data_IF_545279861744
#
_entry.id   IF_545279861744
#
_cell.length_a   1.000
_cell.length_b   1.000
_cell.length_c   1.000
_cell.angle_alpha   90.00
_cell.angle_beta   90.00
_cell.angle_gamma   90.00
#
_symmetry.space_group_name_H-M   'P 1'
#
loop_
_entity.id
_entity.type
_entity.pdbx_description
1 polymer ?
#
# COMPACT_ATOMS: atom_id res chain seq x y z
N UNK A 1 -2.03 -11.61 -14.24
CA UNK A 1 -2.93 -11.52 -13.19
C UNK A 1 -2.30 -11.28 -11.79
N UNK A 2 -2.13 -9.96 -10.65
CA UNK A 2 -1.44 -9.91 -9.39
C UNK A 2 -1.26 -11.40 -8.56
N UNK A 3 -0.15 -11.55 -8.32
CA UNK A 3 0.28 -12.54 -7.64
C UNK A 3 -0.22 -12.22 -6.14
N UNK A 4 -0.48 -13.19 -4.95
CA UNK A 4 -0.72 -12.84 -4.15
C UNK A 4 0.48 -12.50 -3.08
N UNK A 5 0.66 -11.18 -2.62
CA UNK A 5 2.07 -11.31 -1.89
C UNK A 5 1.96 -11.87 -0.19
N UNK A 6 2.94 -12.66 -0.08
CA UNK A 6 2.72 -13.33 1.01
C UNK A 6 2.72 -12.11 2.50
N UNK A 7 2.25 -12.99 3.64
CA UNK A 7 2.53 -11.89 4.79
C UNK A 7 3.21 -12.49 5.60
N UNK A 8 4.95 -12.06 5.34
CA UNK A 8 5.70 -12.72 5.86
C UNK A 8 6.80 -11.19 6.42
N UNK A 9 7.54 -11.46 7.17
CA UNK A 9 8.57 -10.65 7.93
C UNK A 9 9.35 -10.38 6.54
N UNK A 10 9.62 -10.97 5.58
CA UNK A 10 10.57 -10.29 3.89
C UNK A 10 9.81 -9.27 3.45
N UNK A 11 8.51 -9.63 3.38
CA UNK A 11 7.51 -8.30 2.63
C UNK A 11 7.28 -7.66 3.65
N UNK A 12 6.93 -7.50 4.92
CA UNK A 12 7.35 -6.77 5.89
C UNK A 12 8.33 -5.98 6.40
N UNK A 13 9.29 -6.18 5.25
CA UNK A 13 10.74 -5.76 5.96
C UNK A 13 10.36 -4.28 4.73
N UNK A 14 9.91 -4.94 3.28
CA UNK A 14 10.22 -3.99 1.96
C UNK A 14 9.35 -3.05 2.06
N UNK A 15 8.18 -3.43 2.71
CA UNK A 15 6.89 -2.46 3.05
C UNK A 15 6.89 -1.52 3.95
N UNK A 16 8.02 -1.50 5.01
CA UNK A 16 8.43 -0.83 5.80
C UNK A 16 9.32 0.54 5.59
N UNK A 17 9.88 -0.33 4.78
CA UNK A 17 11.47 0.85 3.58
C UNK A 17 10.58 1.69 2.58
N UNK A 18 9.47 0.85 1.91
CA UNK A 18 8.45 1.50 1.11
C UNK A 18 7.35 2.64 1.48
N UNK A 19 6.96 2.22 1.95
CA UNK A 19 5.38 2.35 2.44
C UNK A 19 5.63 3.68 3.95
N UNK A 20 6.69 2.97 4.21
CA UNK A 20 7.67 4.11 5.71
C UNK A 20 7.34 5.55 5.30
N UNK A 21 8.00 5.64 4.07
CA UNK A 21 8.62 6.98 3.71
C UNK A 21 7.52 7.59 2.61
N UNK A 22 6.58 6.41 2.41
CA UNK A 22 5.42 6.76 1.67
C UNK A 22 4.98 8.53 1.61
N UNK A 23 4.76 8.88 0.58
CA UNK A 23 3.83 10.92 0.36
C UNK A 23 2.62 10.43 0.95
N UNK A 24 1.70 9.24 0.68
CA UNK A 24 0.39 8.90 1.47
C UNK A 24 0.39 8.06 2.59
N UNK A 25 1.24 7.79 3.27
CA UNK A 25 1.43 6.99 4.05
C UNK A 25 1.07 7.78 5.99
N UNK A 26 2.06 8.70 5.69
CA UNK A 26 2.02 9.44 7.12
C UNK A 26 1.32 10.22 7.13
N UNK A 27 1.05 11.32 6.08
CA UNK A 27 -0.15 12.15 6.81
C UNK A 27 -1.16 11.86 6.65
N UNK A 28 -1.83 10.68 6.23
CA UNK A 28 -2.78 9.58 6.56
C UNK A 28 -3.03 9.16 7.33
N UNK A 29 -1.86 9.14 8.41
CA UNK A 29 -2.01 8.01 9.87
C UNK A 29 -2.32 6.79 9.69
N UNK A 30 -2.17 6.32 8.65
CA UNK A 30 -2.40 4.49 7.83
C UNK A 30 -1.92 3.85 8.58
N UNK A 31 -1.04 4.27 9.67
CA UNK A 31 -0.72 2.81 10.99
C UNK A 31 -1.53 3.02 12.50
N UNK A 32 -2.40 3.78 12.36
CA UNK A 32 -3.32 4.03 12.93
C UNK A 32 -4.86 2.69 12.89
N UNK A 33 -4.72 2.78 11.61
CA UNK A 33 -5.69 2.01 10.73
C UNK A 33 -5.35 0.38 10.40
N UNK A 34 -6.26 -0.45 10.51
CA UNK A 34 -5.67 -1.90 10.44
C UNK A 34 -6.26 -1.81 8.40
N UNK A 35 -4.77 -2.58 7.92
CA UNK A 35 -4.02 -3.66 8.15
C UNK A 35 -2.92 -2.59 9.35
N UNK A 36 -2.60 -2.15 9.31
CA UNK A 36 -1.36 -0.63 9.77
C UNK A 36 -0.07 -0.64 9.06
N UNK A 37 0.32 -1.86 8.21
CA UNK A 37 1.35 -1.86 7.27
C UNK A 37 0.76 -2.96 6.24
N UNK A 38 1.49 -3.50 5.42
CA UNK A 38 1.50 -4.33 4.01
C UNK A 38 0.31 -4.44 3.79
N UNK A 39 -0.19 -3.64 3.07
CA UNK A 39 -1.03 -3.17 2.40
C UNK A 39 -1.30 -4.06 0.32
N UNK A 40 -0.35 -4.34 0.23
CA UNK A 40 -0.62 -5.42 -0.96
C UNK A 40 -0.85 -6.80 -0.52
N UNK A 41 -0.33 -7.65 0.79
CA UNK A 41 -0.77 -8.45 1.53
C UNK A 41 -1.85 -8.78 1.79
N UNK A 42 -2.55 -7.61 2.60
CA UNK A 42 -3.18 -7.41 3.78
C UNK A 42 -4.55 -6.91 2.88
N UNK A 43 -4.59 -6.58 2.43
CA UNK A 43 -5.48 -4.92 1.43
C UNK A 43 -5.99 -3.63 1.97
N UNK A 44 -7.04 -3.37 1.58
CA UNK A 44 -7.17 -1.79 1.75
C UNK A 44 -7.00 -1.56 3.11
N UNK A 45 -6.91 -0.06 3.38
CA UNK A 45 -7.15 0.63 5.02
C UNK A 45 -8.52 0.13 5.08
N UNK A 46 -9.13 -0.05 6.67
CA UNK A 46 -10.35 0.81 7.23
C UNK A 46 -10.56 1.84 7.46
N UNK A 47 -9.57 2.86 7.48
CA UNK A 47 -9.52 4.57 7.10
C UNK A 47 -10.81 4.87 6.01
N UNK A 48 -12.15 5.61 6.75
CA UNK A 48 -12.45 5.84 5.44
C UNK A 48 -12.24 6.85 4.51
N UNK A 49 -12.60 6.62 2.86
CA UNK A 49 -12.03 6.77 1.76
C UNK A 49 -11.94 8.64 1.56
N UNK A 50 -13.26 8.93 1.85
CA UNK A 50 -13.12 10.76 2.22
C UNK A 50 -11.93 11.28 2.98
N UNK A 51 -11.37 10.86 4.38
CA UNK A 51 -10.39 10.72 4.62
C UNK A 51 -8.91 10.82 4.34
N UNK A 52 -8.78 10.16 3.33
CA UNK A 52 -7.54 9.44 2.80
C UNK A 52 -7.31 9.98 1.93
N UNK A 53 -6.52 11.07 1.70
CA UNK A 53 -5.65 11.89 0.67
C UNK A 53 -4.84 11.62 -0.25
N UNK A 54 -5.10 11.82 -1.32
CA UNK A 54 -3.73 10.83 -2.82
C UNK A 54 -2.87 12.01 -2.54
N UNK A 55 -1.34 11.60 -1.81
CA UNK A 55 -0.34 12.37 -1.82
C UNK A 55 0.65 11.96 -2.75
N UNK A 56 0.34 10.82 -3.63
CA UNK A 56 1.55 10.16 -4.47
C UNK A 56 1.77 9.01 -4.18
N UNK A 57 2.45 7.98 -4.67
CA UNK A 57 2.91 6.46 -4.64
C UNK A 57 3.93 6.09 -4.76
N UNK A 58 4.85 5.89 -3.56
CA UNK A 58 6.62 5.05 -4.45
C UNK A 58 6.14 3.71 -4.27
N UNK A 59 4.44 2.92 -4.79
CA UNK A 59 4.56 1.77 -4.76
C UNK A 59 5.48 1.25 -6.29
N UNK A 60 5.35 2.30 -7.54
CA UNK A 60 5.83 1.79 -8.61
C UNK A 60 7.39 1.49 -8.15
N UNK A 61 7.91 1.50 -7.63
CA UNK A 61 9.77 1.74 -7.17
C UNK A 61 9.79 0.36 -6.13
N UNK A 62 9.00 -0.09 -5.47
CA UNK A 62 8.69 -1.33 -4.54
C UNK A 62 8.83 -2.57 -5.59
N UNK A 63 9.93 -3.26 -5.18
CA UNK A 63 10.43 -4.91 -5.40
C UNK A 63 9.02 -5.55 -5.71
N UNK A 64 8.33 -5.32 -4.78
CA UNK A 64 6.92 -6.32 -4.61
C UNK A 64 6.36 -5.96 -5.78
N UNK A 65 5.86 -4.75 -6.13
CA UNK A 65 5.33 -4.48 -6.95
C UNK A 65 5.20 -5.19 -8.42
N UNK A 66 6.83 -5.46 -8.99
CA UNK A 66 7.05 -5.82 -10.61
C UNK A 66 7.00 -7.51 -10.10
N UNK A 67 7.24 -8.22 -8.98
CA UNK A 67 7.91 -9.33 -8.37
C UNK A 67 6.73 -10.42 -8.11
N UNK A 68 5.33 -9.21 -7.73
CA UNK A 68 4.05 -10.09 -7.64
C UNK A 68 3.06 -9.71 -8.71
N UNK A 69 3.17 -8.98 -10.10
CA UNK A 69 2.91 -8.39 -11.05
C UNK A 69 1.63 -7.35 -10.41
N UNK A 70 1.93 -6.62 -9.33
CA UNK A 70 0.85 -5.56 -8.77
C UNK A 70 0.55 -4.52 -10.08
N UNK A 71 -0.85 -4.31 -10.38
CA UNK A 71 -1.13 -3.44 -11.02
C UNK A 71 -1.57 -1.80 -10.72
N UNK A 72 -2.21 -1.78 -8.89
CA UNK A 72 -2.07 -1.07 -8.79
C UNK A 72 -1.37 -0.59 -7.40
N UNK A 73 -1.41 0.45 -6.86
CA UNK A 73 -1.19 0.43 -5.21
C UNK A 73 -2.15 0.96 -4.04
N UNK A 74 -2.24 -0.37 -3.54
CA UNK A 74 -3.33 -0.71 -2.74
C UNK A 74 -4.55 -0.09 -2.11
N UNK A 75 -3.45 1.32 -1.63
CA UNK A 75 -3.94 2.80 -1.07
C UNK A 75 -4.10 4.05 -1.51
N UNK A 76 -3.34 4.43 -2.32
CA UNK A 76 -3.23 5.68 -2.33
C UNK A 76 -3.91 6.04 -3.99
N UNK A 77 -4.42 4.92 -4.61
CA UNK A 77 -4.84 5.24 -6.24
C UNK A 77 -6.34 5.39 -5.90
N UNK A 78 -6.82 6.64 -6.35
CA UNK A 78 -8.62 6.23 -6.73
C UNK A 78 -8.99 5.27 -7.42
N UNK A 79 -9.91 3.98 -6.86
CA UNK A 79 -10.45 3.54 -8.17
C UNK A 79 -11.44 4.43 -8.77
N UNK A 80 -10.68 5.06 -9.87
CA UNK A 80 -11.99 4.79 -11.07
C UNK A 80 -12.08 3.58 -12.10
N UNK A 81 -13.11 2.82 -11.40
CA UNK A 81 -14.41 2.74 -12.23
C UNK A 81 -14.60 3.29 -13.27
N UNK A 82 -14.15 3.32 -14.10
CA UNK A 82 -14.96 3.68 -15.54
C UNK A 82 -16.16 1.97 -15.26
#
# INVERSE_FOLDING_TARGET
MAKPVPDDEASMDICRKFCGPCPSFKPNKLNEFEPHALFCSRGQTKKPKDQVENKGCSCFGCGLFPKYELEKGFFCAPWFQK
#
